data_IF_235604990184
#
_entry.id   IF_235604990184
#
_cell.length_a   1.000
_cell.length_b   1.000
_cell.length_c   1.000
_cell.angle_alpha   90.00
_cell.angle_beta   90.00
_cell.angle_gamma   90.00
#
_symmetry.space_group_name_H-M   'P 1'
#
loop_
_entity.id
_entity.type
_entity.pdbx_description
1 polymer ?
#
# COMPACT_ATOMS: atom_id res chain seq x y z
N UNK A 1 -30.02 -32.17 -6.48
CA UNK A 1 -30.19 -33.36 -5.97
C UNK A 1 -29.51 -34.70 -6.23
N UNK A 2 -28.70 -35.41 -5.39
CA UNK A 2 -27.62 -36.14 -5.86
C UNK A 2 -28.52 -37.14 -6.14
N UNK A 3 -27.31 -38.44 -7.06
CA UNK A 3 -27.64 -39.72 -6.64
C UNK A 3 -26.41 -40.35 -7.84
N UNK A 4 -26.01 -41.32 -7.56
CA UNK A 4 -25.14 -41.93 -8.52
C UNK A 4 -25.77 -43.53 -8.35
N UNK A 5 -26.13 -44.41 -9.37
CA UNK A 5 -25.00 -45.45 -9.45
C UNK A 5 -25.08 -46.08 -11.03
N UNK A 6 -24.28 -47.21 -10.86
CA UNK A 6 -23.48 -47.87 -10.22
C UNK A 6 -22.14 -49.15 -10.99
N UNK A 7 -21.07 -49.43 -10.58
CA UNK A 7 -20.04 -50.27 -11.80
C UNK A 7 -20.63 -52.14 -11.96
N UNK A 8 -19.86 -52.34 -12.50
CA UNK A 8 -19.21 -53.83 -12.38
C UNK A 8 -18.22 -54.09 -13.70
N UNK A 9 -16.83 -54.57 -12.81
CA UNK A 9 -15.97 -54.95 -13.58
C UNK A 9 -15.91 -56.46 -14.02
N UNK A 10 -15.75 -57.15 -15.51
CA UNK A 10 -14.87 -58.16 -15.87
C UNK A 10 -13.74 -58.59 -16.17
N UNK A 11 -12.78 -59.19 -15.37
CA UNK A 11 -11.69 -60.37 -15.83
C UNK A 11 -11.00 -60.55 -17.32
N UNK A 12 -9.53 -60.53 -17.08
CA UNK A 12 -8.84 -60.69 -17.99
C UNK A 12 -8.08 -62.02 -16.48
N UNK A 13 -7.64 -63.26 -17.28
CA UNK A 13 -7.21 -64.37 -16.38
C UNK A 13 -5.88 -64.89 -16.44
N UNK A 14 -5.28 -65.37 -15.62
CA UNK A 14 -3.95 -65.59 -15.67
C UNK A 14 -2.54 -65.17 -15.49
N UNK A 15 -2.15 -64.89 -14.50
CA UNK A 15 -0.74 -65.50 -13.49
C UNK A 15 0.18 -65.72 -13.59
N UNK A 16 0.96 -65.08 -12.78
CA UNK A 16 2.02 -65.41 -12.35
C UNK A 16 3.78 -64.67 -12.64
N UNK A 17 3.64 -63.17 -11.75
CA UNK A 17 4.41 -62.59 -10.51
C UNK A 17 4.08 -61.25 -10.41
N UNK A 18 3.48 -60.81 -9.18
CA UNK A 18 3.53 -59.06 -9.13
C UNK A 18 5.09 -58.35 -9.14
N UNK A 19 4.63 -57.12 -9.92
CA UNK A 19 5.63 -56.06 -9.81
C UNK A 19 6.59 -56.09 -8.10
N UNK A 20 7.82 -55.24 -8.26
CA UNK A 20 8.29 -55.12 -7.48
C UNK A 20 7.67 -54.06 -6.38
N UNK A 21 7.77 -54.54 -5.18
CA UNK A 21 7.10 -53.78 -4.36
C UNK A 21 7.49 -51.40 -4.25
N UNK A 22 6.32 -50.97 -4.54
CA UNK A 22 6.72 -49.42 -4.65
C UNK A 22 7.78 -49.25 -2.89
N UNK A 23 9.48 -48.31 -3.68
CA UNK A 23 10.01 -47.99 -2.42
C UNK A 23 9.29 -47.70 -0.86
N UNK A 24 9.18 -47.89 -0.07
CA UNK A 24 8.72 -47.59 0.96
C UNK A 24 8.37 -46.04 1.55
N UNK A 25 7.71 -45.71 1.94
CA UNK A 25 6.56 -44.61 2.22
C UNK A 25 7.84 -43.88 3.02
N UNK A 26 8.46 -43.24 2.30
CA UNK A 26 9.53 -41.81 2.84
C UNK A 26 8.70 -41.34 3.92
N UNK A 27 9.06 -41.79 5.15
CA UNK A 27 8.67 -41.66 6.38
C UNK A 27 8.50 -40.04 6.41
N UNK A 28 7.84 -39.01 7.20
CA UNK A 28 8.03 -37.93 7.40
C UNK A 28 9.10 -37.32 7.83
N UNK A 29 9.34 -36.40 6.86
CA UNK A 29 10.97 -35.58 7.20
C UNK A 29 10.87 -34.52 8.43
N UNK A 30 10.57 -35.62 9.70
CA UNK A 30 11.00 -34.43 10.66
C UNK A 30 12.10 -33.97 10.53
N UNK A 31 12.28 -32.66 11.22
CA UNK A 31 13.24 -31.33 11.09
C UNK A 31 14.24 -32.18 11.10
N UNK A 32 15.72 -32.14 10.94
CA UNK A 32 16.68 -32.67 11.10
C UNK A 32 17.40 -31.15 12.14
N UNK A 33 17.90 -32.15 13.56
CA UNK A 33 18.73 -30.55 14.24
C UNK A 33 19.64 -29.91 13.30
N UNK A 34 18.86 -28.62 13.19
CA UNK A 34 19.93 -27.70 12.20
C UNK A 34 21.11 -28.08 13.41
N UNK A 35 22.19 -28.17 13.28
CA UNK A 35 23.34 -27.94 13.70
C UNK A 35 23.66 -26.17 14.52
N UNK A 36 24.44 -26.50 15.28
CA UNK A 36 24.07 -24.59 16.09
C UNK A 36 25.14 -23.93 14.98
N UNK A 37 25.72 -24.09 14.40
CA UNK A 37 26.48 -23.43 13.03
C UNK A 37 25.63 -22.93 12.01
N UNK A 38 24.22 -23.77 11.38
CA UNK A 38 23.60 -23.62 10.75
C UNK A 38 22.39 -22.86 10.95
N UNK A 39 21.87 -22.95 12.39
CA UNK A 39 21.06 -22.10 12.94
C UNK A 39 21.55 -20.53 13.24
N UNK A 40 22.83 -20.26 13.37
CA UNK A 40 23.55 -19.03 13.40
C UNK A 40 24.11 -18.74 12.10
N UNK A 41 24.00 -19.53 11.08
CA UNK A 41 24.24 -18.90 9.74
C UNK A 41 23.25 -18.49 9.15
N UNK A 42 21.87 -19.10 9.22
CA UNK A 42 20.72 -18.84 8.66
C UNK A 42 20.06 -17.19 9.63
N UNK A 43 20.47 -17.10 10.92
CA UNK A 43 20.05 -15.87 11.76
C UNK A 43 20.64 -14.82 11.25
N UNK A 44 22.42 -15.00 10.78
CA UNK A 44 23.00 -13.91 10.17
C UNK A 44 22.56 -13.53 8.78
N UNK A 45 22.07 -14.32 8.10
CA UNK A 45 21.65 -14.62 6.54
C UNK A 45 20.39 -14.00 7.15
N UNK A 46 19.29 -14.27 7.62
CA UNK A 46 18.03 -14.02 8.10
C UNK A 46 18.00 -11.83 8.66
N UNK A 47 19.10 -11.79 9.27
CA UNK A 47 19.41 -10.33 9.83
C UNK A 47 19.86 -9.76 8.33
N UNK A 48 20.59 -10.01 7.68
CA UNK A 48 21.28 -9.28 6.29
C UNK A 48 20.04 -8.88 5.94
N UNK A 49 19.18 -9.92 5.48
CA UNK A 49 18.24 -9.66 4.28
C UNK A 49 17.00 -8.54 5.03
N UNK A 50 16.75 -9.21 6.77
CA UNK A 50 16.14 -7.90 7.33
C UNK A 50 16.57 -6.49 7.28
N UNK A 51 18.18 -6.12 7.61
CA UNK A 51 18.76 -5.34 7.93
C UNK A 51 18.16 -4.54 6.15
N UNK A 52 18.47 -5.29 4.96
CA UNK A 52 18.44 -4.84 3.54
C UNK A 52 17.25 -4.46 2.95
N UNK A 53 16.22 -5.39 4.05
CA UNK A 53 14.91 -5.05 3.69
C UNK A 53 14.16 -3.53 4.38
N UNK A 54 14.55 -3.31 5.69
CA UNK A 54 14.21 -2.13 6.94
C UNK A 54 14.99 -1.14 5.92
N UNK A 55 16.40 -1.38 5.60
CA UNK A 55 16.77 -0.06 5.17
C UNK A 55 16.65 0.41 3.79
N UNK A 56 15.88 -0.61 2.69
CA UNK A 56 14.92 -0.16 1.47
C UNK A 56 13.30 0.51 2.03
N UNK A 57 12.84 0.01 3.41
CA UNK A 57 11.26 0.00 3.58
C UNK A 57 11.71 1.69 4.19
N UNK A 58 12.10 1.84 4.85
CA UNK A 58 12.68 3.20 6.05
C UNK A 58 13.70 4.20 5.43
N UNK A 59 14.24 3.95 4.24
CA UNK A 59 14.90 5.02 4.04
C UNK A 59 14.73 6.47 3.75
N UNK A 60 14.81 7.25 4.29
CA UNK A 60 14.65 8.93 4.71
C UNK A 60 14.04 9.58 3.46
N UNK A 61 14.34 9.06 1.95
CA UNK A 61 13.57 9.36 0.84
C UNK A 61 11.64 9.48 0.65
N UNK A 62 11.24 8.75 1.85
CA UNK A 62 9.87 8.33 2.42
C UNK A 62 9.45 9.37 3.62
N UNK A 63 10.30 9.67 4.32
CA UNK A 63 10.09 10.54 5.11
C UNK A 63 8.96 12.02 5.00
N UNK A 64 7.96 12.09 4.54
CA UNK A 64 7.27 13.62 5.20
C UNK A 64 7.63 13.65 6.47
N UNK A 65 8.59 14.73 6.88
CA UNK A 65 8.44 15.40 7.88
C UNK A 65 9.78 15.85 8.43
N UNK A 66 11.01 15.20 8.06
CA UNK A 66 12.57 15.56 7.90
C UNK A 66 13.12 17.09 8.82
N UNK A 67 11.79 18.04 8.00
CA UNK A 67 11.56 19.44 8.35
C UNK A 67 10.91 19.68 9.86
N UNK A 68 10.29 18.42 10.72
CA UNK A 68 9.07 17.98 11.14
C UNK A 68 8.84 19.71 11.81
N UNK A 69 9.37 20.07 13.01
CA UNK A 69 9.42 21.48 13.40
C UNK A 69 10.08 22.87 13.62
N UNK A 70 11.52 22.44 12.75
CA UNK A 70 12.25 23.41 12.22
C UNK A 70 13.61 23.41 13.39
N UNK A 71 13.49 22.47 14.83
CA UNK A 71 13.67 22.88 16.16
C UNK A 71 15.38 22.52 16.03
N UNK A 72 16.17 21.40 14.97
CA UNK A 72 17.41 21.13 14.70
C UNK A 72 18.35 22.54 14.24
N UNK A 73 19.29 22.42 14.72
CA UNK A 73 20.54 23.46 14.15
C UNK A 73 21.16 22.96 12.44
N UNK A 74 20.37 21.66 12.04
CA UNK A 74 20.45 21.20 10.64
C UNK A 74 19.54 22.17 9.64
N UNK A 75 18.69 22.32 10.17
CA UNK A 75 18.01 23.58 8.84
C UNK A 75 17.90 24.76 9.13
N UNK A 76 19.18 25.30 9.71
CA UNK A 76 18.83 26.79 9.84
C UNK A 76 19.12 28.02 8.68
N UNK A 77 19.58 27.09 7.58
CA UNK A 77 19.46 27.60 6.47
C UNK A 77 18.14 27.85 5.72
N UNK A 78 17.48 26.47 5.45
CA UNK A 78 16.12 26.93 5.30
C UNK A 78 14.77 27.87 5.81
N UNK A 79 14.72 27.90 6.94
CA UNK A 79 14.07 28.75 7.79
C UNK A 79 13.83 30.46 7.32
N UNK A 80 15.03 30.48 6.55
CA UNK A 80 14.55 31.90 5.96
C UNK A 80 13.98 31.57 4.77
N UNK A 81 13.75 30.76 4.32
CA UNK A 81 12.66 30.20 3.13
C UNK A 81 11.14 29.72 3.37
N UNK A 82 11.08 29.09 4.64
CA UNK A 82 10.03 29.32 5.30
C UNK A 82 9.08 29.95 5.28
N UNK A 83 10.05 31.10 6.07
CA UNK A 83 9.60 32.59 6.65
C UNK A 83 9.36 33.67 5.24
N UNK A 84 10.21 33.09 4.24
CA UNK A 84 9.41 34.11 2.88
C UNK A 84 8.14 33.41 2.62
N UNK A 85 8.02 31.72 2.60
CA UNK A 85 6.67 31.19 2.17
C UNK A 85 5.52 31.78 2.43
N UNK A 86 5.44 31.90 4.09
CA UNK A 86 4.72 32.19 4.52
C UNK A 86 3.58 33.54 3.71
N UNK A 87 3.86 34.57 2.88
CA UNK A 87 3.53 35.19 2.59
C UNK A 87 2.29 34.84 1.28
N UNK A 88 2.74 33.56 0.94
CA UNK A 88 1.77 32.98 -0.40
C UNK A 88 1.35 31.62 0.60
N UNK A 89 1.14 31.51 1.52
CA UNK A 89 0.19 31.07 2.73
C UNK A 89 -1.26 31.38 1.96
N UNK A 90 -1.72 32.81 1.83
CA UNK A 90 -3.38 33.02 1.90
C UNK A 90 -3.55 32.17 -0.03
N UNK A 91 -2.54 32.53 -0.27
CA UNK A 91 -2.78 31.80 -1.89
C UNK A 91 -3.27 30.35 -1.57
N UNK A 92 -1.59 29.28 -1.09
CA UNK A 92 -2.16 28.04 -0.91
C UNK A 92 -3.25 28.04 -0.17
N UNK A 93 -3.78 28.28 0.83
CA UNK A 93 -4.99 27.98 1.51
C UNK A 93 -6.45 28.23 0.07
N UNK A 94 -6.17 29.41 -0.12
CA UNK A 94 -7.11 29.56 -1.33
C UNK A 94 -7.57 27.98 -1.88
N UNK A 95 -6.53 28.19 -2.97
CA UNK A 95 -6.18 27.11 -4.14
C UNK A 95 -6.94 25.52 -3.70
N UNK A 96 -6.37 25.18 -1.94
CA UNK A 96 -6.66 24.10 -1.26
C UNK A 96 -8.44 23.84 -1.09
N UNK A 97 -8.81 25.44 -0.51
CA UNK A 97 -10.17 25.58 -0.54
C UNK A 97 -10.93 25.27 -1.56
N UNK A 98 -10.53 25.94 -2.68
CA UNK A 98 -11.15 25.59 -4.32
C UNK A 98 -11.19 24.46 -4.27
N UNK A 99 -10.40 23.31 -4.29
CA UNK A 99 -10.57 22.18 -4.88
C UNK A 99 -11.03 21.08 -3.30
N UNK A 100 -11.75 21.55 -2.36
CA UNK A 100 -12.10 20.77 -1.48
C UNK A 100 -12.82 19.79 -2.48
N UNK A 101 -13.18 18.66 -1.68
CA UNK A 101 -13.79 17.19 -1.95
C UNK A 101 -15.69 17.53 -2.32
N UNK A 102 -16.26 16.97 -2.87
CA UNK A 102 -17.47 17.41 -3.02
C UNK A 102 -18.30 16.22 -2.50
N UNK A 103 -19.36 15.82 -2.00
CA UNK A 103 -19.73 14.92 -0.36
C UNK A 103 -20.32 14.17 -1.79
N UNK A 104 -20.35 13.93 -2.98
CA UNK A 104 -20.60 12.88 -3.55
C UNK A 104 -19.36 12.24 -3.63
N UNK A 105 -17.99 13.15 -3.43
CA UNK A 105 -16.56 12.87 -4.16
C UNK A 105 -15.99 11.50 -2.30
N UNK A 106 -15.74 10.72 -2.58
CA UNK A 106 -14.97 9.83 -1.40
C UNK A 106 -13.55 10.19 -1.45
N UNK A 107 -12.75 10.47 -2.57
CA UNK A 107 -11.09 11.07 -2.72
C UNK A 107 -10.73 11.76 -3.89
N UNK A 108 -10.77 12.85 -3.84
CA UNK A 108 -9.71 14.02 -4.74
C UNK A 108 -8.70 13.75 -4.59
N UNK A 109 -8.18 13.21 -5.84
CA UNK A 109 -6.54 13.48 -5.88
C UNK A 109 -6.12 14.53 -7.08
N UNK A 110 -5.57 15.38 -6.62
CA UNK A 110 -5.05 16.83 -6.73
C UNK A 110 -3.66 17.14 -7.13
N UNK A 111 -3.74 17.37 -8.50
CA UNK A 111 -1.89 18.12 -8.75
C UNK A 111 -1.15 19.22 -7.72
N UNK A 112 -0.09 19.23 -7.32
CA UNK A 112 0.58 19.74 -6.04
C UNK A 112 1.54 20.29 -7.07
N UNK A 113 2.06 21.59 -6.65
CA UNK A 113 3.50 22.09 -6.57
C UNK A 113 4.16 22.41 -5.59
N UNK A 114 5.13 21.73 -5.42
CA UNK A 114 5.59 21.92 -4.39
C UNK A 114 7.23 22.71 -4.07
N UNK A 115 7.55 23.23 -3.17
CA UNK A 115 8.98 23.79 -2.55
C UNK A 115 9.46 23.01 -2.66
N UNK A 116 11.01 22.89 -3.45
CA UNK A 116 11.92 21.49 -2.68
C UNK A 116 12.20 21.30 -1.39
N UNK A 117 12.43 22.23 -0.84
CA UNK A 117 12.62 21.97 0.91
C UNK A 117 11.43 21.91 1.23
N UNK A 118 10.03 21.36 0.61
CA UNK A 118 9.27 21.37 1.53
C UNK A 118 8.35 22.87 2.23
N UNK A 119 8.67 23.78 2.15
CA UNK A 119 8.18 25.34 2.94
C UNK A 119 6.86 25.16 2.54
N UNK A 120 6.48 25.44 1.34
CA UNK A 120 5.12 25.91 0.82
C UNK A 120 4.51 24.78 -0.33
N UNK A 121 3.51 24.35 -0.06
CA UNK A 121 2.78 23.38 -1.85
C UNK A 121 1.63 24.10 -2.04
N UNK A 122 1.76 23.75 -3.10
CA UNK A 122 -0.23 24.50 -4.17
C UNK A 122 -0.42 23.45 -4.44
N UNK A 123 -1.69 23.95 -4.40
CA UNK A 123 -2.78 23.09 -5.06
C UNK A 123 -2.56 23.85 -6.81
N UNK A 124 -2.68 22.66 -7.98
CA UNK A 124 -2.09 23.45 -9.22
C UNK A 124 -3.39 22.97 -10.08
N UNK A 125 -4.62 22.87 -9.21
CA UNK A 125 -5.58 22.72 -10.51
C UNK A 125 -6.49 24.16 -10.33
N UNK A 126 -7.24 24.07 -11.24
CA UNK A 126 -8.67 25.02 -11.26
C UNK A 126 -9.96 23.93 -11.59
N UNK A 127 -10.63 23.65 -10.24
CA UNK A 127 -11.70 22.80 -10.53
C UNK A 127 -12.96 22.93 -12.11
N UNK A 128 -12.73 22.94 -12.81
CA UNK A 128 -13.43 22.96 -13.88
C UNK A 128 -14.99 21.95 -13.73
N UNK A 129 -15.88 22.60 -13.56
CA UNK A 129 -17.33 21.92 -13.70
C UNK A 129 -18.10 21.85 -14.71
N UNK A 130 -18.93 20.75 -15.02
CA UNK A 130 -20.17 21.19 -16.25
C UNK A 130 -21.27 21.64 -15.33
N UNK A 131 -21.92 23.01 -15.50
CA UNK A 131 -22.90 23.80 -14.79
C UNK A 131 -23.97 22.88 -14.99
N UNK A 132 -24.52 22.19 -15.61
CA UNK A 132 -25.93 21.38 -15.49
C UNK A 132 -25.58 20.08 -14.51
N UNK A 133 -24.74 19.38 -14.81
CA UNK A 133 -24.35 18.35 -13.82
C UNK A 133 -24.44 19.11 -12.09
N UNK A 134 -23.17 20.09 -12.06
CA UNK A 134 -23.19 20.43 -10.70
C UNK A 134 -24.78 20.77 -10.00
N UNK A 135 -25.56 21.68 -10.74
CA UNK A 135 -26.87 22.24 -10.65
C UNK A 135 -27.81 20.99 -10.29
N UNK A 136 -27.68 19.80 -10.83
CA UNK A 136 -28.57 18.41 -10.17
C UNK A 136 -27.71 17.61 -9.20
N UNK A 137 -26.60 17.49 -8.99
CA UNK A 137 -26.02 17.27 -8.34
C UNK A 137 -26.42 18.00 -6.80
N UNK A 138 -26.44 19.17 -6.88
CA UNK A 138 -26.54 19.82 -5.80
C UNK A 138 -27.27 19.76 -5.36
N UNK A 139 -28.81 19.30 -6.04
CA UNK A 139 -30.19 19.63 -5.57
C UNK A 139 -30.52 18.27 -5.04
N UNK A 140 -29.60 17.49 -5.52
CA UNK A 140 -29.75 15.86 -5.18
C UNK A 140 -29.76 15.81 -3.68
N UNK A 141 -28.24 16.43 -3.81
CA UNK A 141 -28.09 16.15 -2.43
C UNK A 141 -28.66 17.10 -1.16
N UNK A 142 -29.04 18.54 -1.26
CA UNK A 142 -30.11 19.64 -0.68
C UNK A 142 -31.25 18.16 -0.80
N UNK A 143 -32.29 17.90 -1.52
CA UNK A 143 -33.21 16.86 -1.01
C UNK A 143 -32.67 15.40 0.04
N UNK A 144 -31.49 15.17 -0.49
CA UNK A 144 -31.11 14.03 0.61
C UNK A 144 -31.00 14.24 1.47
N UNK A 145 -30.33 15.32 2.28
CA UNK A 145 -30.65 15.84 3.65
C UNK A 145 -31.63 16.51 3.95
N UNK A 146 -32.90 16.65 3.41
CA UNK A 146 -33.96 16.99 4.03
C UNK A 146 -35.24 16.47 4.12
N UNK A 147 -34.70 14.83 3.21
CA UNK A 147 -35.72 13.87 3.46
C UNK A 147 -35.32 13.25 4.30
N UNK A 148 -34.43 12.85 5.04
CA UNK A 148 -34.02 11.91 6.22
C UNK A 148 -33.66 12.48 7.21
#
# INVERSE_FOLDING_TARGET
MAAAPPPPGTTVPGAGQPPPPPPPAGAPQSGKPLTPAELEAQLVEKARKWHQVNSKRYGDKRKFGDHGDMSSKKYRHDKRVYLGALKFVPHAVYKLLENMPMPWEQVRLVKILYHITGAITFVNEIPWVVEPIYLAQLTIYRLSRILL
#
